data_IF_008595704932
#
_entry.id   IF_008595704932
#
_cell.length_a   1.000
_cell.length_b   1.000
_cell.length_c   1.000
_cell.angle_alpha   90.00
_cell.angle_beta   90.00
_cell.angle_gamma   90.00
#
_symmetry.space_group_name_H-M   'P 1'
#
loop_
_entity.id
_entity.type
_entity.pdbx_description
1 polymer ?
#
# COMPACT_ATOMS: atom_id res chain seq x y z
N UNK A 1 17.28 3.34 -0.26
CA UNK A 1 15.84 2.16 -0.97
C UNK A 1 14.97 2.10 0.33
N UNK A 2 14.54 2.48 0.58
CA UNK A 2 13.16 2.16 1.77
C UNK A 2 11.98 1.16 1.46
N UNK A 3 12.13 -0.16 2.03
CA UNK A 3 10.72 -0.35 2.13
C UNK A 3 10.17 -0.50 2.89
N UNK A 4 8.62 -0.04 2.85
CA UNK A 4 7.37 -0.21 4.15
C UNK A 4 6.55 -1.31 3.82
N UNK A 5 5.75 -1.90 4.40
CA UNK A 5 4.83 -2.51 4.09
C UNK A 5 3.97 -2.40 4.85
N UNK A 6 2.09 -2.17 4.58
CA UNK A 6 1.41 -1.55 4.82
C UNK A 6 0.42 -3.11 5.32
N UNK A 7 -0.59 -2.79 6.70
CA UNK A 7 -1.30 -4.51 6.61
C UNK A 7 -2.44 -3.48 7.03
N UNK A 8 -4.02 -4.36 6.35
CA UNK A 8 -5.48 -4.18 7.02
C UNK A 8 -6.50 -5.12 6.41
N UNK A 9 -7.66 -4.40 7.15
CA UNK A 9 -8.46 -5.69 7.52
C UNK A 9 -9.23 -5.65 5.73
N UNK A 10 -8.95 -4.55 4.74
CA UNK A 10 -9.59 -4.61 3.40
C UNK A 10 -8.95 -3.88 2.30
N UNK A 11 -8.58 -3.82 1.03
CA UNK A 11 -8.00 -3.11 -0.15
C UNK A 11 -8.63 -1.88 0.30
N UNK A 12 -9.73 -1.16 0.72
CA UNK A 12 -10.43 0.00 0.85
C UNK A 12 -9.15 0.84 1.79
N UNK A 13 -9.31 -0.36 3.21
CA UNK A 13 -8.59 0.17 4.22
C UNK A 13 -7.20 0.69 3.65
N UNK A 14 -6.27 -0.10 2.84
CA UNK A 14 -5.29 0.47 2.67
C UNK A 14 -4.96 1.42 1.58
N UNK A 15 -6.00 1.41 0.67
CA UNK A 15 -6.20 3.13 0.04
C UNK A 15 -6.43 3.95 0.99
N UNK A 16 -7.18 3.86 1.81
CA UNK A 16 -7.38 5.07 2.67
C UNK A 16 -5.94 5.25 3.42
N UNK A 17 -5.05 4.30 4.13
CA UNK A 17 -3.78 4.76 4.75
C UNK A 17 -2.88 5.25 3.22
N UNK A 18 -2.64 4.59 2.26
CA UNK A 18 -2.00 5.65 0.76
C UNK A 18 -2.60 7.25 0.87
N UNK A 19 -4.21 6.84 0.73
CA UNK A 19 -4.71 8.57 0.72
C UNK A 19 -4.28 9.41 1.51
N UNK A 20 -3.94 8.53 2.91
CA UNK A 20 -3.58 9.94 4.16
C UNK A 20 -2.27 9.82 3.83
N UNK A 21 -1.31 8.95 3.49
CA UNK A 21 0.28 9.18 3.18
C UNK A 21 0.59 9.92 2.79
N UNK A 22 -0.17 10.35 1.25
CA UNK A 22 0.19 10.62 -0.07
C UNK A 22 0.25 12.63 0.45
N UNK A 23 -0.86 12.94 0.92
CA UNK A 23 -1.22 14.69 1.89
C UNK A 23 0.06 15.40 1.61
N UNK A 24 0.09 16.49 0.63
CA UNK A 24 0.85 17.19 0.84
C UNK A 24 2.48 16.80 0.19
N UNK A 25 2.26 15.33 -0.63
CA UNK A 25 3.49 14.66 -1.66
C UNK A 25 3.59 15.34 -2.64
N UNK A 26 4.75 15.70 -3.13
CA UNK A 26 5.13 16.22 -4.84
C UNK A 26 4.87 15.26 -5.95
N UNK A 27 4.62 13.78 -5.14
CA UNK A 27 4.41 12.36 -6.15
C UNK A 27 3.62 11.67 -5.17
N UNK A 28 2.18 11.58 -5.63
CA UNK A 28 1.24 10.81 -4.92
C UNK A 28 1.67 9.30 -5.07
N UNK A 29 0.75 8.60 -4.09
CA UNK A 29 0.86 7.12 -4.05
C UNK A 29 -0.44 6.55 -4.97
N UNK A 30 -1.43 7.12 -5.32
CA UNK A 30 -2.93 6.92 -5.91
C UNK A 30 -2.70 8.10 -6.80
N UNK A 31 -2.95 7.83 -8.14
CA UNK A 31 -3.03 8.45 -9.03
C UNK A 31 -4.79 7.77 -9.58
N UNK A 32 -5.53 9.10 -10.49
CA UNK A 32 -6.84 8.93 -10.83
C UNK A 32 -6.22 8.89 -12.16
N UNK A 33 -7.20 8.20 -12.84
CA UNK A 33 -7.07 7.91 -14.42
C UNK A 33 -8.08 8.20 -14.95
N UNK A 34 -8.08 8.23 -16.29
CA UNK A 34 -9.11 9.19 -17.60
C UNK A 34 -10.56 9.01 -16.95
N UNK A 35 -11.24 8.02 -16.04
CA UNK A 35 -12.75 7.35 -15.69
C UNK A 35 -12.94 7.90 -14.43
N UNK A 36 -11.82 8.52 -13.80
CA UNK A 36 -11.98 8.75 -12.20
C UNK A 36 -11.52 7.72 -11.36
N UNK A 37 -11.09 6.82 -11.77
CA UNK A 37 -10.92 5.73 -10.94
C UNK A 37 -9.27 5.82 -10.27
N UNK A 38 -9.47 5.38 -8.84
CA UNK A 38 -8.03 5.72 -8.13
C UNK A 38 -7.34 4.10 -7.93
N UNK A 39 -6.39 4.73 -9.09
CA UNK A 39 -4.87 3.63 -8.96
C UNK A 39 -3.88 3.93 -8.58
N UNK A 40 -3.19 2.65 -8.20
CA UNK A 40 -1.75 2.89 -7.38
C UNK A 40 -0.49 3.17 -8.34
N UNK A 41 0.43 3.33 -8.18
CA UNK A 41 1.48 3.89 -9.02
C UNK A 41 2.09 2.71 -8.67
N UNK A 42 2.26 1.77 -9.67
CA UNK A 42 2.94 0.28 -9.83
C UNK A 42 3.97 1.06 -10.10
N UNK A 43 5.13 1.76 -9.98
CA UNK A 43 6.39 2.13 -10.33
C UNK A 43 6.42 1.58 -8.56
N UNK A 44 6.47 1.74 -7.67
CA UNK A 44 6.98 2.12 -6.17
C UNK A 44 5.60 1.24 -5.73
N UNK A 45 4.49 1.16 -5.78
CA UNK A 45 3.56 -0.18 -5.40
C UNK A 45 3.35 -1.57 -5.60
N UNK A 46 3.44 -2.60 -4.99
CA UNK A 46 2.83 -3.51 -5.27
C UNK A 46 1.37 -3.58 -4.96
N UNK A 47 0.45 -3.80 -5.85
CA UNK A 47 -0.93 -3.65 -5.97
C UNK A 47 -1.27 -4.19 -4.59
N UNK A 48 -2.20 -3.96 -3.89
CA UNK A 48 -2.81 -4.56 -2.32
C UNK A 48 -3.53 -6.22 -3.01
N UNK A 49 -2.71 -6.87 -2.15
CA UNK A 49 -2.99 -8.03 -1.86
C UNK A 49 -3.24 -8.83 -1.08
N UNK A 50 -4.07 -10.18 -0.96
CA UNK A 50 -4.83 -10.61 0.10
C UNK A 50 -3.70 -11.48 0.93
N UNK A 51 -3.49 -11.21 2.40
CA UNK A 51 -2.06 -11.49 3.02
C UNK A 51 -2.70 -13.26 3.30
N UNK A 52 -1.70 -13.82 3.14
CA UNK A 52 -1.74 -15.68 2.98
C UNK A 52 -1.15 -15.98 3.89
N UNK A 53 -1.53 -17.30 4.87
CA UNK A 53 -0.87 -18.12 6.10
C UNK A 53 1.00 -19.09 4.94
N UNK A 54 1.75 -18.67 5.56
CA UNK A 54 2.93 -19.75 5.44
C UNK A 54 3.10 -21.17 5.09
N UNK A 55 1.26 -21.68 5.14
CA UNK A 55 1.53 -23.12 5.33
C UNK A 55 1.84 -23.59 4.55
N UNK A 56 1.69 -25.13 4.20
CA UNK A 56 1.87 -25.91 3.37
C UNK A 56 0.50 -25.47 2.20
N UNK A 57 -0.68 -25.44 2.79
CA UNK A 57 -1.55 -25.02 2.23
C UNK A 57 -2.05 -23.52 2.35
N UNK A 58 -1.30 -22.75 1.30
CA UNK A 58 -1.94 -21.20 1.98
C UNK A 58 -3.47 -20.48 2.12
N UNK A 59 -3.67 -20.34 2.98
CA UNK A 59 -5.07 -19.64 2.88
C UNK A 59 -5.04 -18.19 3.60
N UNK A 60 -6.26 -17.71 2.81
CA UNK A 60 -6.12 -16.05 3.57
C UNK A 60 -6.24 -15.64 4.96
N UNK A 61 -5.70 -14.96 5.29
CA UNK A 61 -5.79 -14.54 6.94
C UNK A 61 -6.79 -14.04 7.10
N UNK A 62 -7.55 -12.91 6.17
CA UNK A 62 -8.73 -11.78 6.29
C UNK A 62 -7.76 -10.33 6.34
N UNK A 63 -6.54 -10.31 5.79
CA UNK A 63 -5.69 -8.90 6.05
C UNK A 63 -5.43 -9.12 4.44
N UNK A 64 -5.02 -7.51 4.45
CA UNK A 64 -4.52 -6.91 2.85
C UNK A 64 -3.14 -6.62 3.08
N UNK A 65 -1.96 -6.93 2.24
CA UNK A 65 -0.99 -6.18 2.10
C UNK A 65 -0.53 -4.95 1.36
N UNK A 66 0.08 -4.20 1.31
CA UNK A 66 0.99 -3.66 0.23
C UNK A 66 2.29 -2.90 0.75
N UNK A 67 3.26 -3.25 -0.29
CA UNK A 67 4.58 -3.34 -0.64
C UNK A 67 5.01 -2.14 -1.32
N UNK A 68 5.55 -0.95 -0.74
CA UNK A 68 5.98 0.23 -1.18
C UNK A 68 7.60 0.48 -0.62
N UNK A 69 7.73 0.65 -2.43
CA UNK A 69 9.66 1.10 -2.35
C UNK A 69 9.89 2.43 -2.87
N UNK A 70 11.08 3.11 -1.77
CA UNK A 70 10.88 4.46 -2.16
C UNK A 70 12.60 4.99 -2.15
N UNK A 71 13.33 5.87 -2.62
CA UNK A 71 14.29 6.19 -2.93
C UNK A 71 15.10 6.87 -1.29
N UNK A 72 13.77 7.30 -0.91
CA UNK A 72 13.84 8.44 0.59
C UNK A 72 12.75 7.63 1.28
N UNK A 73 13.48 7.89 2.71
CA UNK A 73 12.73 8.02 3.86
C UNK A 73 10.96 8.63 3.95
N UNK A 74 9.99 7.83 4.29
CA UNK A 74 9.00 8.70 4.39
C UNK A 74 8.36 8.68 5.82
N UNK A 75 8.16 9.51 6.56
CA UNK A 75 7.97 9.62 8.17
C UNK A 75 6.08 9.08 7.90
N UNK A 76 5.25 9.48 7.05
CA UNK A 76 3.97 8.93 7.08
C UNK A 76 3.93 7.43 7.03
N UNK A 77 4.62 6.93 6.25
CA UNK A 77 4.78 5.34 5.79
C UNK A 77 4.93 4.61 7.04
N UNK A 78 6.43 5.58 7.45
CA UNK A 78 7.35 4.69 8.56
C UNK A 78 6.41 4.17 9.63
N UNK A 79 5.43 5.40 10.23
CA UNK A 79 4.40 5.41 11.36
C UNK A 79 3.18 4.46 10.61
N UNK A 80 3.10 3.76 9.73
CA UNK A 80 2.03 2.99 9.41
C UNK A 80 2.49 1.49 9.28
N UNK A 81 3.75 1.16 8.44
CA UNK A 81 4.07 0.06 8.65
C UNK A 81 4.17 -0.15 9.63
N UNK A 82 4.19 -1.90 9.39
CA UNK A 82 4.26 -3.03 10.38
C UNK A 82 6.08 -3.22 11.10
#
# INVERSE_FOLDING_TARGET
MQHYELRAESRAAIIAMLGAAQTGKARPFLVQDETGDTQVDASRIRYPYEEMTEDEEPAPTGFWLCEIWLEEPDAELAAMAL
#
